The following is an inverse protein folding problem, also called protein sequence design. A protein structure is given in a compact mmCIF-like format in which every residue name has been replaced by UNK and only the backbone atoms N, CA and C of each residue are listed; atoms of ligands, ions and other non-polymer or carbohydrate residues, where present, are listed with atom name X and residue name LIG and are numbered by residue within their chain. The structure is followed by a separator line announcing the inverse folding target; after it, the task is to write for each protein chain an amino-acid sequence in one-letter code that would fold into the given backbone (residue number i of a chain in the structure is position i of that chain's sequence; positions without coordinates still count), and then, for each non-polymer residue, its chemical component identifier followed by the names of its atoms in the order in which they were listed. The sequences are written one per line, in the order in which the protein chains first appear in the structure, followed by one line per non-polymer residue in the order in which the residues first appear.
data_IF_613140893711
#
_entry.id   IF_613140893711
#
_cell.length_a   1.000
_cell.length_b   1.000
_cell.length_c   1.000
_cell.angle_alpha   90.00
_cell.angle_beta   90.00
_cell.angle_gamma   90.00
#
_symmetry.space_group_name_H-M   'P 1'
#
loop_
_entity.id
_entity.type
_entity.pdbx_description
1 polymer ?
#
# COMPACT_ATOMS: atom_id res chain seq x y z
N UNK A 1 2.18 7.40 -16.48
CA UNK A 1 1.73 7.25 -14.91
C UNK A 1 3.35 6.53 -14.59
N UNK A 2 3.64 5.38 -15.22
CA UNK A 2 4.77 4.69 -15.00
C UNK A 2 6.40 4.90 -15.07
N UNK A 3 6.38 5.96 -16.11
CA UNK A 3 7.89 6.70 -16.14
C UNK A 3 8.53 7.55 -14.98
N UNK A 4 7.35 8.41 -14.43
CA UNK A 4 7.36 9.31 -13.53
C UNK A 4 7.60 8.73 -11.80
N UNK A 5 6.61 7.92 -11.87
CA UNK A 5 6.85 7.10 -10.69
C UNK A 5 8.08 5.79 -10.70
N UNK A 6 8.89 5.50 -11.60
CA UNK A 6 10.07 5.14 -10.92
C UNK A 6 11.22 5.87 -11.17
N UNK A 7 11.71 7.36 -11.74
CA UNK A 7 12.14 8.21 -11.38
C UNK A 7 11.94 8.61 -9.84
N UNK A 8 10.84 9.02 -9.46
CA UNK A 8 10.35 9.27 -8.14
C UNK A 8 10.73 8.24 -7.10
N UNK A 9 10.88 6.86 -7.27
CA UNK A 9 11.11 5.95 -6.41
C UNK A 9 12.59 5.47 -6.50
N UNK A 10 12.95 5.43 -7.44
CA UNK A 10 14.12 6.12 -7.69
C UNK A 10 15.20 6.53 -7.05
N UNK A 11 14.38 8.17 -6.89
CA UNK A 11 15.10 9.16 -6.27
C UNK A 11 15.37 8.86 -4.45
N UNK A 12 14.17 8.28 -4.13
CA UNK A 12 13.89 8.44 -2.87
C UNK A 12 14.90 7.09 -2.29
N UNK A 13 14.92 5.68 -3.22
CA UNK A 13 15.49 4.60 -2.63
C UNK A 13 17.18 4.73 -3.12
N UNK A 14 18.15 5.29 -4.28
CA UNK A 14 18.98 5.39 -3.86
C UNK A 14 19.56 6.29 -3.46
N UNK A 15 19.01 7.53 -3.53
CA UNK A 15 19.30 8.89 -2.89
C UNK A 15 18.91 9.58 -1.66
N UNK A 16 17.80 9.43 -1.54
CA UNK A 16 16.83 10.31 -0.15
C UNK A 16 17.50 8.92 1.06
N UNK A 17 16.78 8.03 0.74
CA UNK A 17 17.39 6.84 1.65
C UNK A 17 18.58 6.91 2.27
N UNK A 18 19.55 6.15 1.59
CA UNK A 18 20.91 6.11 1.64
C UNK A 18 21.62 7.44 2.39
N UNK A 19 21.18 9.23 2.17
CA UNK A 19 21.63 10.06 3.08
C UNK A 19 20.99 10.00 4.20
N UNK A 20 19.94 9.32 4.99
CA UNK A 20 19.40 9.13 6.07
C UNK A 20 19.89 8.68 6.97
N UNK A 21 20.72 8.53 8.05
CA UNK A 21 21.40 7.88 9.08
C UNK A 21 20.66 7.11 9.63
N UNK A 22 20.81 6.06 10.36
CA UNK A 22 20.00 4.56 11.21
C UNK A 22 18.67 4.39 10.06
N UNK A 23 18.88 4.00 8.85
CA UNK A 23 18.11 3.31 7.69
C UNK A 23 18.24 1.74 8.16
N UNK A 24 17.51 1.46 8.60
CA UNK A 24 17.23 -0.15 9.16
C UNK A 24 17.34 -1.19 7.93
N UNK A 25 17.66 -2.75 7.97
CA UNK A 25 17.40 -3.50 6.82
C UNK A 25 15.93 -3.58 6.63
N UNK A 26 16.08 -3.99 5.63
CA UNK A 26 14.48 -4.28 4.66
C UNK A 26 13.55 -4.75 5.64
N UNK A 27 13.66 -5.40 6.19
CA UNK A 27 12.94 -6.42 7.19
C UNK A 27 12.05 -5.47 8.19
N UNK A 28 13.16 -3.78 8.92
CA UNK A 28 12.46 -3.27 9.57
C UNK A 28 11.67 -1.84 8.97
N UNK A 29 12.09 -2.58 7.31
CA UNK A 29 11.30 -0.92 7.17
C UNK A 29 10.01 -0.91 6.25
N UNK A 30 9.12 0.11 6.60
CA UNK A 30 8.07 -0.03 6.14
C UNK A 30 7.69 1.03 4.89
N UNK A 31 6.90 1.22 3.52
CA UNK A 31 6.60 2.40 3.10
C UNK A 31 5.26 2.39 3.05
N UNK A 32 4.41 3.89 3.55
CA UNK A 32 3.42 4.21 3.63
C UNK A 32 2.81 5.34 2.88
N UNK A 33 1.98 5.15 2.60
CA UNK A 33 0.87 5.97 1.53
C UNK A 33 -0.64 6.18 1.68
N UNK A 34 -1.16 7.05 1.08
CA UNK A 34 -2.58 7.17 1.40
C UNK A 34 -2.98 7.62 -0.30
N UNK A 35 -4.10 7.31 -0.81
CA UNK A 35 -4.96 7.88 -2.02
C UNK A 35 -3.54 7.17 -3.48
N UNK A 36 -3.32 8.27 -4.36
CA UNK A 36 -2.31 7.87 -5.19
C UNK A 36 -0.82 7.40 -4.89
N UNK A 37 -0.62 7.77 -3.53
CA UNK A 37 0.75 7.48 -2.25
C UNK A 37 0.26 5.69 -2.06
N UNK A 38 -0.79 5.55 -1.87
CA UNK A 38 -0.88 4.19 -1.27
C UNK A 38 -1.00 3.58 -2.51
N UNK A 39 -1.37 3.46 -4.14
CA UNK A 39 -0.77 2.98 -5.41
C UNK A 39 0.69 2.75 -5.25
N UNK A 40 1.20 4.14 -5.40
CA UNK A 40 3.16 4.25 -5.08
C UNK A 40 3.74 3.63 -3.92
N UNK A 41 3.02 2.71 -3.00
CA UNK A 41 3.63 2.15 -1.58
C UNK A 41 3.55 0.85 -2.16
N UNK A 42 2.42 0.21 -3.05
CA UNK A 42 2.09 -0.78 -3.97
C UNK A 42 2.97 -1.28 -4.67
N UNK A 43 3.17 -0.14 -5.70
CA UNK A 43 4.03 -0.20 -6.75
C UNK A 43 5.65 0.06 -6.56
N UNK A 44 5.78 0.29 -4.85
CA UNK A 44 7.32 0.34 -4.61
C UNK A 44 7.71 -1.12 -4.44
N UNK A 45 6.43 -1.69 -3.81
CA UNK A 45 6.91 -3.02 -3.38
C UNK A 45 7.20 -4.20 -4.97
N UNK A 46 6.71 -3.69 -5.69
CA UNK A 46 6.91 -4.65 -6.47
C UNK A 46 8.50 -4.16 -7.23
N UNK A 47 8.54 -2.55 -7.66
CA UNK A 47 9.98 -2.45 -8.33
C UNK A 47 11.54 -2.35 -7.31
N UNK A 48 10.79 -2.29 -6.27
CA UNK A 48 12.31 -2.01 -4.69
C UNK A 48 11.95 -3.56 -3.74
N UNK A 49 11.57 -4.56 -4.29
CA UNK A 49 11.10 -5.60 -3.09
C UNK A 49 12.41 -6.20 -2.32
N UNK A 50 13.52 -5.52 -2.42
CA UNK A 50 14.70 -5.50 -1.62
C UNK A 50 14.58 -4.52 -0.40
N UNK A 51 14.26 -3.29 -0.52
CA UNK A 51 14.03 -1.80 -0.39
C UNK A 51 13.64 -1.87 1.56
N UNK A 52 12.35 -2.98 1.39
CA UNK A 52 11.40 -3.27 2.76
C UNK A 52 10.47 -4.16 2.70
N UNK A 53 9.88 -4.14 3.77
CA UNK A 53 8.85 -5.53 3.78
C UNK A 53 7.72 -5.29 4.25
N UNK A 54 7.35 -4.26 4.29
CA UNK A 54 5.71 -3.75 5.06
C UNK A 54 5.66 -2.88 3.87
N UNK A 55 4.10 -2.73 3.14
CA UNK A 55 3.60 -1.97 2.26
C UNK A 55 2.31 -1.28 3.17
N UNK A 56 1.97 0.12 3.56
CA UNK A 56 0.70 0.25 4.12
C UNK A 56 -0.09 1.11 3.02
N UNK A 57 -0.74 1.04 2.54
CA UNK A 57 -1.60 2.06 1.43
C UNK A 57 -3.20 2.00 2.45
N UNK A 58 -3.24 3.24 2.32
CA UNK A 58 -4.42 3.71 2.43
C UNK A 58 -5.06 4.57 1.58
N UNK A 59 -6.33 3.78 1.80
CA UNK A 59 -7.23 4.52 0.39
C UNK A 59 -6.36 4.20 -0.78
N UNK A 60 -5.96 3.75 -1.20
CA UNK A 60 -4.99 3.59 -2.79
C UNK A 60 -6.48 4.15 -3.72
N UNK A 61 -5.55 4.49 -4.81
CA UNK A 61 -6.61 5.09 -5.36
C UNK A 61 -6.84 4.26 -6.72
N UNK A 62 -7.64 3.28 -6.60
CA UNK A 62 -7.81 2.27 -7.83
C UNK A 62 -8.71 2.90 -8.61
N UNK A 63 -9.60 3.90 -8.38
CA UNK A 63 -10.59 4.72 -9.54
C UNK A 63 -9.98 5.16 -10.73
N UNK A 64 -8.67 5.13 -10.51
CA UNK A 64 -7.79 5.46 -11.81
C UNK A 64 -8.05 4.38 -12.64
N UNK A 65 -7.92 3.42 -12.38
CA UNK A 65 -7.63 1.92 -13.50
C UNK A 65 -8.97 1.24 -13.47
N UNK A 66 -8.86 -0.03 -13.93
CA UNK A 66 -9.94 -1.18 -13.93
C UNK A 66 -8.91 -2.52 -13.66
N UNK A 67 -9.95 -3.57 -13.41
CA UNK A 67 -9.61 -4.65 -12.87
C UNK A 67 -8.46 -5.35 -13.58
N UNK A 68 -7.73 -4.80 -14.39
CA UNK A 68 -6.80 -5.33 -15.65
C UNK A 68 -5.40 -4.99 -14.96
N UNK A 69 -5.55 -4.09 -14.64
CA UNK A 69 -4.41 -3.28 -13.97
C UNK A 69 -4.56 -3.51 -12.08
N UNK A 70 -5.91 -3.40 -12.12
CA UNK A 70 -5.86 -4.30 -10.52
C UNK A 70 -4.95 -5.81 -10.52
N UNK A 71 -5.33 -6.40 -11.04
CA UNK A 71 -5.01 -7.77 -11.21
C UNK A 71 -3.58 -8.20 -11.16
N UNK A 72 -2.97 -7.19 -12.45
CA UNK A 72 -1.38 -7.34 -12.73
C UNK A 72 -0.55 -6.63 -11.62
N UNK A 73 -1.43 -5.50 -11.00
CA UNK A 73 -0.56 -4.87 -9.68
C UNK A 73 -0.44 -6.23 -8.66
N UNK A 74 -1.57 -6.90 -8.39
CA UNK A 74 -1.41 -7.96 -7.40
C UNK A 74 -1.08 -9.21 -7.41
N UNK A 75 -1.06 -9.55 -9.06
CA UNK A 75 0.16 -10.78 -9.48
C UNK A 75 1.57 -10.16 -8.68
N UNK A 76 2.25 -9.17 -9.50
CA UNK A 76 3.36 -8.34 -9.26
C UNK A 76 3.71 -8.03 -7.95
N UNK A 77 2.89 -8.38 -7.13
CA UNK A 77 3.73 -7.76 -5.54
C UNK A 77 4.20 -9.68 -4.82
N UNK A 78 5.79 -8.98 -4.25
CA UNK A 78 6.52 -10.28 -3.74
C UNK A 78 5.49 -11.03 -2.46
N UNK A 79 5.19 -12.14 -2.47
CA UNK A 79 4.51 -12.71 -1.13
C UNK A 79 5.35 -12.84 0.06
N UNK A 80 6.60 -12.59 0.30
CA UNK A 80 7.31 -12.14 0.93
C UNK A 80 6.98 -11.02 1.76
N UNK A 81 6.30 -9.99 1.34
CA UNK A 81 5.77 -8.90 2.12
C UNK A 81 4.17 -9.19 3.03
N UNK A 82 4.72 -7.62 3.76
CA UNK A 82 3.46 -7.98 4.61
C UNK A 82 2.50 -6.69 3.85
N UNK A 83 1.52 -6.55 3.64
CA UNK A 83 0.65 -5.74 2.41
C UNK A 83 -0.54 -4.84 3.55
N UNK A 84 -0.83 -4.05 4.01
CA UNK A 84 -1.90 -3.45 4.54
C UNK A 84 -2.46 -2.97 3.47
N UNK A 85 -3.99 -3.02 3.83
CA UNK A 85 -4.76 -1.48 2.86
C UNK A 85 -5.79 -1.50 3.57
N UNK A 86 -6.36 -0.13 3.28
CA UNK A 86 -7.99 0.18 3.73
C UNK A 86 -8.47 1.01 2.99
N UNK A 87 -9.66 1.35 3.54
CA UNK A 87 -10.70 2.58 2.66
C UNK A 87 -11.62 3.11 3.69
N UNK A 88 -11.76 4.53 3.78
CA UNK A 88 -13.22 4.34 4.84
C UNK A 88 -14.89 4.11 3.76
N UNK A 89 -15.71 4.65 4.57
CA UNK A 89 -17.14 4.27 3.58
C UNK A 89 -18.14 5.51 3.29
N UNK A 90 -17.10 6.16 3.19
CA UNK A 90 -17.76 7.95 2.67
C UNK A 90 -17.18 8.33 1.64
N UNK A 91 -17.78 9.66 1.15
CA UNK A 91 -17.13 10.33 -0.13
C UNK A 91 -16.26 9.54 -0.92
N UNK A 92 -15.12 9.80 -1.63
CA UNK A 92 -14.43 9.33 -2.73
C UNK A 92 -14.35 7.77 -2.26
N UNK A 93 -13.97 7.03 -0.92
CA UNK A 93 -13.86 6.29 -0.78
C UNK A 93 -15.21 4.97 -1.17
N UNK A 94 -16.17 6.03 -0.80
CA UNK A 94 -17.14 4.72 -1.37
C UNK A 94 -17.30 4.27 -2.87
N UNK A 95 -16.60 4.95 -3.92
CA UNK A 95 -16.18 4.31 -5.38
C UNK A 95 -15.06 3.35 -5.09
N UNK A 96 -14.53 3.05 -3.79
CA UNK A 96 -13.32 1.99 -4.14
C UNK A 96 -13.96 0.58 -3.99
N UNK A 97 -15.36 0.64 -3.46
CA UNK A 97 -15.75 -0.35 -2.57
C UNK A 97 -15.75 -1.90 -4.00
N UNK A 98 -16.05 -1.67 -5.24
CA UNK A 98 -15.99 -2.40 -6.11
C UNK A 98 -14.41 -3.07 -6.23
N UNK A 99 -13.82 -2.64 -6.61
CA UNK A 99 -12.56 -2.74 -7.14
C UNK A 99 -11.40 -3.42 -5.44
N UNK A 100 -11.75 -2.78 -4.38
CA UNK A 100 -11.03 -2.96 -3.05
C UNK A 100 -11.19 -4.55 -3.25
N UNK A 101 -12.74 -4.73 -3.01
CA UNK A 101 -13.14 -6.30 -2.74
C UNK A 101 -12.75 -6.89 -3.98
N UNK A 102 -12.46 -6.94 -4.98
CA UNK A 102 -11.71 -8.01 -5.83
C UNK A 102 -10.50 -7.54 -5.11
N UNK A 103 -9.69 -6.78 -5.51
CA UNK A 103 -8.26 -6.54 -4.97
C UNK A 103 -8.14 -8.01 -3.70
N UNK A 104 -9.11 -7.46 -3.22
CA UNK A 104 -8.99 -8.59 -1.27
C UNK A 104 -9.16 -10.10 -2.11
N UNK A 105 -10.08 -10.19 -2.92
CA UNK A 105 -10.53 -11.92 -3.62
C UNK A 105 -9.49 -12.65 -3.93
N UNK A 106 -8.47 -11.20 -4.68
CA UNK A 106 -7.14 -11.88 -5.46
C UNK A 106 -6.42 -11.88 -4.58
N UNK A 107 -5.73 -11.21 -3.59
CA UNK A 107 -4.61 -10.92 -2.77
C UNK A 107 -5.27 -12.75 -2.07
N UNK A 108 -5.84 -12.93 -1.75
CA UNK A 108 -6.28 -14.47 -0.74
C UNK A 108 -6.23 -15.31 -1.51
N UNK A 109 -6.57 -15.36 -3.22
CA UNK A 109 -6.22 -16.61 -4.20
C UNK A 109 -4.96 -16.60 -4.63
N UNK A 110 -4.05 -15.50 -4.50
CA UNK A 110 -2.52 -15.48 -4.71
C UNK A 110 -1.70 -16.37 -3.42
N UNK A 111 -2.38 -16.56 -2.18
CA UNK A 111 -1.62 -16.69 -0.89
C UNK A 111 -1.55 -15.93 -0.12
N UNK A 112 -1.77 -14.85 0.04
CA UNK A 112 -1.30 -13.80 1.10
C UNK A 112 -2.44 -14.13 2.13
N UNK A 113 -2.25 -14.36 3.47
CA UNK A 113 -2.56 -14.93 4.44
C UNK A 113 -2.70 -13.86 5.79
N UNK A 114 -1.83 -14.43 6.58
CA UNK A 114 -1.29 -13.66 7.82
C UNK A 114 -0.61 -12.32 7.54
N UNK A 115 -0.26 -11.90 6.41
CA UNK A 115 0.71 -11.38 5.92
C UNK A 115 -0.06 -10.13 5.08
N UNK A 116 -1.51 -10.09 5.08
CA UNK A 116 -2.06 -9.11 4.37
C UNK A 116 -3.45 -9.02 5.16
N UNK A 117 -3.31 -7.83 5.67
CA UNK A 117 -5.25 -7.23 6.00
C UNK A 117 -5.06 -5.80 5.39
N UNK A 118 -6.88 -6.44 5.44
CA UNK A 118 -7.49 -5.27 4.21
C UNK A 118 -8.69 -4.56 5.47
N UNK A 119 -8.60 -3.60 5.38
CA UNK A 119 -9.93 -2.68 6.81
C UNK A 119 -11.25 -2.05 5.69
N UNK A 120 -12.19 -1.79 6.51
CA UNK A 120 -13.16 -0.82 6.05
C UNK A 120 -13.06 0.13 7.45
N UNK A 121 -13.11 1.33 7.57
CA UNK A 121 -12.93 2.41 8.29
C UNK A 121 -14.60 3.18 8.27
N UNK A 122 -15.75 2.99 8.68
CA UNK A 122 -16.87 3.23 8.89
C UNK A 122 -17.06 5.24 9.45
N UNK A 123 -18.17 5.39 8.84
CA UNK A 123 -17.84 7.26 8.96
C UNK A 123 -16.23 7.69 8.62
N UNK A 124 -15.37 7.22 7.67
CA UNK A 124 -14.50 7.85 7.31
C UNK A 124 -14.46 8.48 5.86
N UNK A 125 -13.63 9.18 5.43
CA UNK A 125 -13.98 9.62 4.33
C UNK A 125 -12.40 9.65 3.33
N UNK A 126 -12.05 9.88 2.41
CA UNK A 126 -10.58 10.44 1.98
C UNK A 126 -9.81 11.49 1.53
N UNK A 127 -9.52 11.60 3.42
CA UNK A 127 -8.94 12.88 3.99
C UNK A 127 -8.05 12.36 4.79
N UNK A 128 -6.63 12.98 5.14
CA UNK A 128 -5.85 13.23 6.15
C UNK A 128 -6.33 13.19 7.22
N UNK A 129 -7.45 13.70 7.54
CA UNK A 129 -7.98 13.68 9.16
C UNK A 129 -8.65 12.33 9.45
N UNK A 130 -9.19 11.49 8.44
CA UNK A 130 -9.75 10.13 8.65
C UNK A 130 -8.84 9.44 8.98
N UNK A 131 -7.97 9.59 7.85
CA UNK A 131 -6.30 8.57 7.73
C UNK A 131 -5.83 8.25 9.12
N UNK A 132 -5.08 9.79 9.58
CA UNK A 132 -4.70 9.83 11.14
C UNK A 132 -5.65 9.39 11.90
N UNK A 133 -6.79 9.30 11.52
CA UNK A 133 -7.53 8.19 13.43
C UNK A 133 -7.14 7.27 13.34
N UNK A 134 -6.78 6.50 12.51
CA UNK A 134 -6.71 4.94 12.46
C UNK A 134 -5.24 4.67 12.01
N UNK A 135 -4.12 5.56 11.94
CA UNK A 135 -3.33 5.23 11.68
C UNK A 135 -1.95 3.88 12.77
N UNK A 136 -2.49 4.07 13.80
CA UNK A 136 -2.42 3.41 14.68
C UNK A 136 -2.34 1.60 14.07
N UNK A 137 -3.32 1.60 13.86
CA UNK A 137 -3.82 0.29 13.36
C UNK A 137 -1.99 -0.50 11.96
N UNK A 138 -2.28 0.63 10.95
CA UNK A 138 -1.22 -0.32 10.03
C UNK A 138 -0.11 -0.18 10.98
N UNK A 139 0.14 0.75 11.58
CA UNK A 139 1.62 0.63 12.11
C UNK A 139 1.75 -0.34 13.34
N UNK A 140 0.93 -0.69 13.56
CA UNK A 140 0.98 -1.96 14.79
C UNK A 140 1.50 -3.11 14.00
N UNK A 141 0.70 -3.19 12.80
CA UNK A 141 0.63 -4.31 11.73
C UNK A 141 1.81 -4.67 11.19
N UNK A 142 2.68 -3.51 10.62
CA UNK A 142 4.04 -3.46 10.52
C UNK A 142 5.03 -3.91 11.53
N UNK A 143 4.77 -3.36 13.04
CA UNK A 143 5.49 -4.08 14.25
C UNK A 143 5.46 -4.92 14.99
N UNK A 144 4.45 -5.71 14.39
CA UNK A 144 4.27 -7.36 14.90
C UNK A 144 4.64 -8.21 13.86
N UNK A 145 5.29 -8.95 14.81
CA UNK A 145 5.83 -10.20 14.35
C UNK A 145 5.25 -11.11 12.89
#
# INVERSE_FOLDING_TARGET
LVVHSDAYLKKIFEEIVPAIHGVSSAEKTAVIGSSMGGLATLYAAIQHPDKFRTALALSPHWVISDENFARSMVEALPLTHKIWMSRGDKGLDKEYVQLQNFVDSLMRKRGFTNNFESKVYKRSGHNERSWAKYLQEPLRFWLSA
#
